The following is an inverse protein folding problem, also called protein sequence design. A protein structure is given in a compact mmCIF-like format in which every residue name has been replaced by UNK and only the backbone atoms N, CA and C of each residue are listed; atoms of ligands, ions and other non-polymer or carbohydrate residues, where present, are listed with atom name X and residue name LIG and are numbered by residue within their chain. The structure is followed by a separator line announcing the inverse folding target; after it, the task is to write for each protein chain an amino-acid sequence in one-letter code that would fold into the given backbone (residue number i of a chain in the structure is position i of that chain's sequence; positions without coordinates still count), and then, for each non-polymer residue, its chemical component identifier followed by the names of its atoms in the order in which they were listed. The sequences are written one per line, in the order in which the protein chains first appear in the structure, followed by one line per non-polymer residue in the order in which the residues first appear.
data_IF_660151023439
#
_entry.id   IF_660151023439
#
_cell.length_a   1.000
_cell.length_b   1.000
_cell.length_c   1.000
_cell.angle_alpha   90.00
_cell.angle_beta   90.00
_cell.angle_gamma   90.00
#
_symmetry.space_group_name_H-M   'P 1'
#
loop_
_entity.id
_entity.type
_entity.pdbx_description
1 polymer ?
#
# COMPACT_ATOMS: atom_id res chain seq x y z
N UNK A 1 45.15 -36.46 3.62
CA UNK A 1 44.00 -36.48 3.06
C UNK A 1 43.02 -35.66 3.50
N UNK A 2 42.34 -35.15 4.71
CA UNK A 2 41.39 -34.20 5.04
C UNK A 2 41.33 -32.99 4.54
N UNK A 3 42.61 -32.46 4.37
CA UNK A 3 43.08 -31.02 4.10
C UNK A 3 42.46 -30.71 2.50
N UNK A 4 42.44 -32.06 1.44
CA UNK A 4 41.55 -31.74 0.20
C UNK A 4 40.10 -31.71 0.41
N UNK A 5 39.13 -32.56 1.20
CA UNK A 5 37.73 -32.71 1.31
C UNK A 5 37.64 -31.39 2.36
N UNK A 6 38.40 -30.93 3.06
CA UNK A 6 37.83 -29.85 3.72
C UNK A 6 37.68 -28.66 2.93
N UNK A 7 38.60 -28.11 1.87
CA UNK A 7 39.11 -27.11 1.12
C UNK A 7 37.43 -27.55 0.17
N UNK A 8 37.33 -28.63 -0.59
CA UNK A 8 36.37 -28.76 -1.53
C UNK A 8 34.63 -28.71 -0.23
N UNK A 9 34.26 -29.04 0.88
CA UNK A 9 33.44 -29.05 1.75
C UNK A 9 33.24 -27.61 1.73
N UNK A 10 33.96 -26.60 1.76
CA UNK A 10 34.20 -24.81 2.21
C UNK A 10 33.84 -24.17 0.87
N UNK A 11 34.24 -24.46 -0.33
CA UNK A 11 33.80 -24.19 -1.39
C UNK A 11 32.36 -24.37 -2.14
N UNK A 12 32.00 -25.54 -1.49
CA UNK A 12 30.42 -26.24 -2.01
C UNK A 12 29.40 -25.19 -0.84
N UNK A 13 29.88 -25.09 0.41
CA UNK A 13 29.30 -24.16 1.60
C UNK A 13 29.25 -22.31 0.90
N UNK A 14 30.24 -22.31 0.35
CA UNK A 14 30.41 -20.54 0.22
C UNK A 14 29.92 -20.46 -1.20
N UNK A 15 29.19 -21.59 -2.03
CA UNK A 15 28.76 -21.27 -3.35
C UNK A 15 27.45 -21.80 -2.97
N UNK A 16 26.99 -22.52 -2.39
CA UNK A 16 25.50 -22.45 -1.77
C UNK A 16 24.92 -21.33 -1.13
N UNK A 17 25.91 -20.75 0.11
CA UNK A 17 25.51 -19.10 0.01
C UNK A 17 25.53 -18.17 -0.58
N UNK A 18 26.49 -18.15 -1.64
CA UNK A 18 26.20 -16.83 -2.89
C UNK A 18 25.40 -17.61 -3.41
N UNK A 19 24.45 -18.25 -3.59
CA UNK A 19 23.26 -18.39 -4.88
C UNK A 19 22.05 -18.49 -3.89
N UNK A 20 22.02 -18.87 -2.67
CA UNK A 20 21.04 -18.40 -1.85
C UNK A 20 20.95 -16.77 -1.74
N UNK A 21 21.76 -16.16 -1.22
CA UNK A 21 21.68 -14.46 -1.40
C UNK A 21 21.81 -13.73 -2.42
N UNK A 22 21.56 -14.45 -3.71
CA UNK A 22 21.52 -14.18 -5.04
C UNK A 22 20.18 -14.25 -5.32
N UNK A 23 20.05 -15.45 -5.35
CA UNK A 23 18.18 -15.87 -5.77
C UNK A 23 17.55 -15.69 -4.95
N UNK A 24 17.80 -15.06 -3.22
CA UNK A 24 16.64 -14.88 -2.47
C UNK A 24 15.78 -14.21 -3.11
N UNK A 25 14.31 -14.16 -3.56
CA UNK A 25 13.85 -13.20 -3.85
C UNK A 25 14.09 -12.30 -2.87
N UNK A 26 13.75 -11.42 -3.09
CA UNK A 26 13.93 -9.48 -2.32
C UNK A 26 12.73 -9.74 -1.74
N UNK A 27 12.48 -9.85 -0.21
CA UNK A 27 11.54 -10.04 0.43
C UNK A 27 11.17 -8.73 0.54
N UNK A 28 10.39 -8.02 -0.23
CA UNK A 28 10.18 -6.85 -0.56
C UNK A 28 8.81 -6.30 0.59
N UNK A 29 9.79 -6.41 2.05
CA UNK A 29 9.32 -5.99 3.16
C UNK A 29 9.01 -4.73 3.13
N UNK A 30 7.65 -4.13 2.47
CA UNK A 30 6.80 -2.86 2.28
C UNK A 30 6.29 -2.80 1.40
N UNK A 31 6.09 -3.46 -0.02
CA UNK A 31 4.89 -3.11 -0.97
C UNK A 31 3.75 -3.91 -0.65
N UNK A 32 3.42 -3.62 0.22
CA UNK A 32 1.80 -3.76 0.93
C UNK A 32 1.34 -3.66 -0.79
N UNK A 33 0.92 -4.51 -0.91
CA UNK A 33 -0.31 -4.55 -1.97
C UNK A 33 -1.40 -4.02 -1.84
N UNK A 34 -1.20 -2.13 -2.40
CA UNK A 34 -2.29 -1.64 -1.78
C UNK A 34 -3.92 -1.80 -2.76
N UNK A 35 -4.50 -2.50 -1.65
CA UNK A 35 -6.07 -3.00 -2.12
C UNK A 35 -6.45 -1.84 -2.59
N UNK A 36 -6.34 -1.54 -3.88
CA UNK A 36 -6.79 -0.29 -4.66
C UNK A 36 -8.62 0.02 -3.95
N UNK A 37 -9.54 -1.15 -3.91
CA UNK A 37 -10.61 -0.92 -3.15
C UNK A 37 -10.97 -0.66 -1.98
N UNK A 38 -9.72 -0.95 -1.37
CA UNK A 38 -9.93 -0.42 0.00
C UNK A 38 -9.87 0.84 0.32
N UNK A 39 -8.87 1.64 -0.80
CA UNK A 39 -8.49 2.92 -0.61
C UNK A 39 -9.98 3.29 -1.16
N UNK A 40 -10.28 3.25 -1.93
CA UNK A 40 -11.88 3.68 -2.81
C UNK A 40 -13.07 4.08 -1.66
N UNK A 41 -13.36 2.54 -0.80
CA UNK A 41 -14.11 2.81 0.22
C UNK A 41 -13.66 3.87 1.50
N UNK A 42 -12.54 3.35 2.03
CA UNK A 42 -11.50 4.70 2.67
C UNK A 42 -12.42 6.61 2.19
N UNK A 43 -11.89 6.49 0.80
CA UNK A 43 -12.21 8.10 0.33
C UNK A 43 -13.83 8.26 0.55
N UNK A 44 -14.51 7.05 0.12
CA UNK A 44 -16.04 7.50 0.10
C UNK A 44 -16.31 8.12 1.96
N UNK A 45 -15.74 7.05 2.44
CA UNK A 45 -16.00 7.30 3.59
C UNK A 45 -15.57 8.90 4.56
N UNK A 46 -14.82 9.15 4.11
CA UNK A 46 -14.34 10.68 4.28
C UNK A 46 -14.85 11.63 3.50
N UNK A 47 -15.22 11.10 2.45
CA UNK A 47 -16.31 12.40 1.58
C UNK A 47 -17.78 12.76 2.81
N UNK A 48 -17.96 11.44 3.12
CA UNK A 48 -19.26 11.30 4.16
C UNK A 48 -19.34 12.41 5.24
N UNK A 49 -18.20 11.81 5.77
CA UNK A 49 -17.41 12.68 7.43
C UNK A 49 -17.49 14.10 6.99
N UNK A 50 -17.16 14.43 5.35
CA UNK A 50 -17.26 15.78 5.44
C UNK A 50 -18.18 16.10 4.96
N UNK A 51 -19.43 15.68 4.68
CA UNK A 51 -20.42 15.99 4.45
C UNK A 51 -21.28 16.06 5.54
N UNK A 52 -21.24 15.50 6.13
CA UNK A 52 -21.73 15.18 7.91
C UNK A 52 -21.13 16.54 8.85
N UNK A 53 -20.33 16.78 8.44
CA UNK A 53 -19.63 18.05 9.09
C UNK A 53 -19.92 19.48 8.83
N UNK A 54 -19.73 19.82 7.53
CA UNK A 54 -20.50 20.79 6.80
C UNK A 54 -22.06 21.33 6.92
N UNK A 55 -22.59 19.64 6.80
CA UNK A 55 -24.34 19.85 7.28
C UNK A 55 -24.31 20.47 8.74
N UNK A 56 -24.23 20.22 9.93
CA UNK A 56 -24.05 20.42 10.56
C UNK A 56 -22.78 21.66 11.32
N UNK A 57 -22.17 22.33 11.03
CA UNK A 57 -21.20 22.88 11.49
C UNK A 57 -21.60 24.75 10.36
N UNK A 58 -22.26 24.38 9.18
CA UNK A 58 -23.00 25.60 8.75
C UNK A 58 -23.97 26.29 9.71
N UNK A 59 -23.68 27.74 9.33
CA UNK A 59 -24.69 28.61 9.71
C UNK A 59 -26.01 28.28 8.88
N UNK A 60 -26.21 28.25 7.94
CA UNK A 60 -27.18 28.06 7.07
C UNK A 60 -27.63 26.48 6.73
N UNK A 61 -28.38 25.54 6.86
CA UNK A 61 -28.34 24.94 6.42
C UNK A 61 -28.54 24.20 4.79
N UNK A 62 -27.42 23.72 4.37
CA UNK A 62 -27.57 23.95 2.67
C UNK A 62 -28.08 22.54 2.17
N UNK A 63 -28.13 22.99 0.58
CA UNK A 63 -29.24 21.61 0.13
C UNK A 63 -28.40 20.90 -0.07
N UNK A 64 -28.72 19.85 0.41
CA UNK A 64 -28.28 17.93 0.48
C UNK A 64 -27.72 17.48 -1.07
N UNK A 65 -28.87 17.75 -1.93
CA UNK A 65 -28.65 17.28 -3.09
C UNK A 65 -28.16 18.07 -4.04
N UNK A 66 -27.60 19.68 -4.29
CA UNK A 66 -26.97 20.52 -4.71
C UNK A 66 -25.59 20.45 -4.45
N UNK A 67 -24.88 20.34 -3.03
CA UNK A 67 -24.12 20.10 -2.28
C UNK A 67 -23.22 18.78 -2.66
N UNK A 68 -23.67 17.54 -2.88
CA UNK A 68 -23.49 16.58 -3.61
C UNK A 68 -23.36 16.83 -5.22
N UNK A 69 -24.13 17.14 -5.52
CA UNK A 69 -23.90 17.66 -6.88
C UNK A 69 -23.06 18.68 -7.61
N UNK A 70 -22.49 19.62 -6.55
CA UNK A 70 -21.53 20.75 -6.95
C UNK A 70 -19.94 20.03 -6.60
N UNK A 71 -19.60 19.14 -5.64
CA UNK A 71 -18.70 18.52 -4.72
C UNK A 71 -18.00 17.34 -6.43
N UNK A 72 -19.18 16.78 -6.67
CA UNK A 72 -19.07 15.69 -7.94
C UNK A 72 -18.61 16.55 -9.04
N UNK A 73 -19.25 17.71 -9.34
CA UNK A 73 -18.78 18.99 -10.51
C UNK A 73 -17.29 19.11 -10.35
N UNK A 74 -17.10 19.76 -9.39
CA UNK A 74 -16.05 20.12 -9.01
C UNK A 74 -14.61 19.21 -8.76
N UNK A 75 -15.29 17.91 -9.03
CA UNK A 75 -13.63 16.64 -8.98
C UNK A 75 -13.90 16.52 -11.05
N UNK A 76 -14.99 16.64 -11.32
CA UNK A 76 -14.68 17.01 -13.38
C UNK A 76 -14.34 17.78 -13.61
N UNK A 77 -13.63 18.93 -13.31
CA UNK A 77 -13.56 20.26 -13.95
C UNK A 77 -11.91 20.76 -13.29
#
# INVERSE_FOLDING_TARGET
MIRKTSLFLMGAAAGVALTLAATQPRIVIGASAKAAAADTYRQLNLFGDVFERVRADYVEKPDDAKLVETAINGMLT
#
